data_IF_699895719342
#
_entry.id   IF_699895719342
#
_cell.length_a   1.000
_cell.length_b   1.000
_cell.length_c   1.000
_cell.angle_alpha   90.00
_cell.angle_beta   90.00
_cell.angle_gamma   90.00
#
_symmetry.space_group_name_H-M   'P 1'
#
loop_
_entity.id
_entity.type
_entity.pdbx_description
1 polymer ?
#
# COMPACT_ATOMS: atom_id res chain seq x y z
N UNK A 1 -0.08 -50.48 35.07
CA UNK A 1 1.12 -51.72 35.71
C UNK A 1 1.01 -51.51 36.97
N UNK A 2 1.63 -52.34 37.61
CA UNK A 2 1.86 -52.62 39.07
C UNK A 2 3.33 -52.19 39.13
N UNK A 3 3.05 -50.97 40.14
CA UNK A 3 4.66 -50.46 40.53
C UNK A 3 5.42 -51.11 41.50
N UNK A 4 6.15 -51.34 40.74
CA UNK A 4 7.53 -52.78 41.53
C UNK A 4 8.22 -51.50 42.41
N UNK A 5 8.13 -51.59 43.68
CA UNK A 5 8.27 -51.15 44.85
C UNK A 5 10.02 -51.80 45.19
N UNK A 6 11.18 -51.25 44.35
CA UNK A 6 12.42 -51.41 45.27
C UNK A 6 12.86 -52.21 46.33
N UNK A 7 13.11 -53.12 46.56
CA UNK A 7 14.10 -53.74 47.86
C UNK A 7 14.65 -53.08 49.06
N UNK A 8 15.00 -52.14 48.74
CA UNK A 8 15.63 -51.10 48.84
C UNK A 8 15.01 -50.29 50.09
N UNK A 9 13.78 -49.86 49.32
CA UNK A 9 12.82 -49.06 49.79
C UNK A 9 11.90 -49.80 50.31
N UNK A 10 11.62 -50.95 50.45
CA UNK A 10 10.79 -51.55 51.39
C UNK A 10 11.20 -52.32 51.91
N UNK A 11 12.53 -52.47 52.82
CA UNK A 11 13.57 -52.43 53.99
C UNK A 11 13.43 -51.41 54.80
N UNK A 12 13.44 -50.11 53.77
CA UNK A 12 13.56 -48.42 54.91
C UNK A 12 12.48 -48.35 55.71
N UNK A 13 11.10 -48.74 55.11
CA UNK A 13 9.86 -47.87 55.34
C UNK A 13 8.80 -48.86 55.96
N UNK A 14 9.17 -50.32 55.73
CA UNK A 14 8.39 -51.89 55.96
C UNK A 14 7.25 -52.05 55.53
N UNK A 15 6.98 -53.30 55.32
CA UNK A 15 5.65 -53.78 54.25
C UNK A 15 4.55 -53.08 54.70
N UNK A 16 4.61 -52.89 55.58
CA UNK A 16 3.32 -52.06 56.31
C UNK A 16 2.86 -50.59 55.41
N UNK A 17 3.48 -49.96 55.61
CA UNK A 17 4.01 -48.54 54.61
C UNK A 17 3.77 -48.81 53.40
N UNK A 18 4.37 -50.00 52.74
CA UNK A 18 4.57 -49.99 51.53
C UNK A 18 2.80 -50.20 51.15
N UNK A 19 2.34 -51.45 51.76
CA UNK A 19 0.94 -51.96 51.32
C UNK A 19 0.24 -50.97 51.48
N UNK A 20 0.27 -49.62 52.02
CA UNK A 20 -0.83 -48.81 52.12
C UNK A 20 -0.90 -47.72 51.29
N UNK A 21 0.53 -47.28 51.42
CA UNK A 21 1.20 -46.46 50.12
C UNK A 21 0.94 -46.94 48.76
N UNK A 22 1.36 -47.58 48.41
CA UNK A 22 1.15 -48.01 46.69
C UNK A 22 -0.41 -47.78 46.38
N UNK A 23 -1.06 -48.27 46.67
CA UNK A 23 -2.46 -48.08 46.64
C UNK A 23 -2.95 -47.12 46.27
N UNK A 24 -2.41 -45.83 47.47
CA UNK A 24 -2.69 -44.84 47.54
C UNK A 24 -2.41 -43.97 46.40
N UNK A 25 -0.90 -44.16 46.00
CA UNK A 25 -0.30 -43.59 45.00
C UNK A 25 -0.61 -44.14 43.88
N UNK A 26 -0.92 -45.21 43.36
CA UNK A 26 -1.74 -46.13 42.05
C UNK A 26 -2.98 -44.95 41.87
N UNK A 27 -3.90 -44.84 42.81
CA UNK A 27 -4.53 -43.85 42.90
C UNK A 27 -4.64 -42.57 42.69
N UNK A 28 -4.12 -42.07 43.08
CA UNK A 28 -3.43 -40.45 42.99
C UNK A 28 -2.96 -39.77 41.74
N UNK A 29 -1.91 -41.15 41.58
CA UNK A 29 -1.59 -40.77 39.87
C UNK A 29 -2.53 -40.95 38.91
N UNK A 30 -3.36 -42.17 38.88
CA UNK A 30 -4.51 -41.87 38.19
C UNK A 30 -5.54 -40.93 38.20
N UNK A 31 -5.84 -40.25 39.25
CA UNK A 31 -7.08 -38.69 39.10
C UNK A 31 -6.21 -37.80 39.04
N UNK A 32 -4.57 -37.72 39.26
CA UNK A 32 -3.65 -36.71 38.11
C UNK A 32 -3.65 -36.55 36.98
N UNK A 33 -3.14 -37.75 36.47
CA UNK A 33 -2.97 -38.10 35.14
C UNK A 33 -4.31 -38.26 34.13
N UNK A 34 -5.03 -38.36 35.05
CA UNK A 34 -6.83 -38.12 34.04
C UNK A 34 -7.44 -36.52 33.81
N UNK A 35 -6.79 -36.10 35.21
CA UNK A 35 -7.18 -34.39 35.59
C UNK A 35 -6.76 -33.66 34.73
N UNK A 36 -5.08 -33.89 34.28
CA UNK A 36 -4.26 -33.22 33.56
C UNK A 36 -3.53 -33.37 32.30
N UNK A 37 -3.53 -34.91 32.04
CA UNK A 37 -3.53 -34.89 30.65
C UNK A 37 -5.02 -34.84 29.29
N UNK A 38 -4.57 -34.12 28.26
CA UNK A 38 -5.31 -33.91 26.97
C UNK A 38 -5.32 -35.21 26.40
N UNK A 39 -6.83 -35.78 26.00
CA UNK A 39 -6.96 -36.63 25.65
C UNK A 39 -6.14 -36.98 24.24
N UNK A 40 -5.68 -37.88 24.31
CA UNK A 40 -4.76 -37.90 22.83
C UNK A 40 -5.93 -38.02 21.57
N UNK A 41 -7.03 -37.89 21.44
CA UNK A 41 -7.96 -37.82 20.49
C UNK A 41 -7.98 -36.31 20.66
N UNK A 42 -8.48 -35.84 21.65
CA UNK A 42 -8.54 -34.02 21.41
C UNK A 42 -7.19 -33.33 20.52
N UNK A 43 -6.15 -33.94 20.85
CA UNK A 43 -4.60 -33.85 20.31
C UNK A 43 -4.68 -34.20 18.49
N UNK A 44 -5.25 -35.00 18.40
CA UNK A 44 -5.18 -35.41 17.50
C UNK A 44 -6.21 -34.58 16.18
N UNK A 45 -7.14 -34.41 17.38
CA UNK A 45 -8.48 -33.50 16.72
C UNK A 45 -7.38 -31.80 16.23
N UNK A 46 -6.80 -31.16 17.41
CA UNK A 46 -6.19 -30.45 17.02
C UNK A 46 -5.06 -30.48 15.89
N UNK A 47 -4.39 -31.41 15.40
CA UNK A 47 -3.25 -31.45 14.94
C UNK A 47 -4.18 -31.72 13.02
N UNK A 48 -5.34 -32.34 12.98
CA UNK A 48 -5.89 -32.27 11.86
C UNK A 48 -6.99 -30.73 11.69
N UNK A 49 -7.25 -29.82 12.76
CA UNK A 49 -7.39 -29.04 12.15
C UNK A 49 -6.24 -27.34 11.70
N UNK A 50 -4.97 -27.80 12.48
CA UNK A 50 -4.06 -27.57 12.02
C UNK A 50 -3.39 -27.65 10.69
N UNK A 51 -3.82 -29.06 10.49
CA UNK A 51 -3.24 -29.47 8.70
C UNK A 51 -4.45 -28.73 7.97
N UNK A 52 -5.42 -28.87 8.21
CA UNK A 52 -6.71 -27.81 7.68
C UNK A 52 -5.65 -26.54 7.26
N UNK A 53 -5.88 -25.62 8.68
CA UNK A 53 -5.15 -24.44 8.80
C UNK A 53 -4.19 -24.11 7.59
N UNK A 54 -2.96 -25.10 7.78
CA UNK A 54 -1.67 -24.87 7.04
C UNK A 54 -2.33 -24.99 5.32
N UNK A 55 -3.51 -25.71 5.32
CA UNK A 55 -3.86 -25.73 3.82
C UNK A 55 -4.60 -24.44 3.38
N UNK A 56 -5.44 -23.97 3.84
CA UNK A 56 -6.03 -22.84 4.05
C UNK A 56 -5.12 -21.58 3.66
N UNK A 57 -4.28 -21.59 4.73
CA UNK A 57 -3.38 -20.31 4.53
C UNK A 57 -2.07 -20.81 3.29
N UNK A 58 -2.10 -21.93 2.60
CA UNK A 58 -1.09 -21.47 1.46
C UNK A 58 -2.21 -21.27 0.32
N UNK A 59 -3.61 -21.63 0.18
CA UNK A 59 -4.35 -21.21 -0.70
C UNK A 59 -4.38 -20.08 -1.23
N UNK A 60 -4.78 -19.17 0.56
CA UNK A 60 -4.74 -17.70 0.22
C UNK A 60 -3.41 -17.01 0.37
N UNK A 61 -2.14 -17.68 0.15
CA UNK A 61 -1.02 -17.28 0.07
C UNK A 61 -0.84 -17.29 -1.57
N UNK A 62 -1.60 -18.31 -2.27
CA UNK A 62 -1.67 -17.94 -3.47
C UNK A 62 -2.46 -17.34 -4.50
N UNK A 63 -3.82 -16.97 -3.38
CA UNK A 63 -4.89 -15.81 -3.93
C UNK A 63 -4.50 -14.30 -4.26
N UNK A 64 -3.54 -14.44 -2.74
CA UNK A 64 -2.93 -12.78 -2.56
C UNK A 64 -1.64 -12.31 -3.60
N UNK A 65 -1.03 -13.45 -3.98
CA UNK A 65 0.02 -13.50 -5.13
C UNK A 65 -0.58 -12.94 -6.28
N UNK A 66 -1.69 -13.74 -6.71
CA UNK A 66 -2.40 -13.71 -8.19
C UNK A 66 -2.90 -12.30 -8.24
N UNK A 67 -3.74 -11.93 -6.99
CA UNK A 67 -4.45 -10.38 -6.98
C UNK A 67 -3.07 -9.95 -6.77
N UNK A 68 -1.93 -9.66 -6.38
CA UNK A 68 -0.98 -8.51 -6.54
C UNK A 68 -0.62 -8.50 -7.43
N UNK A 69 -0.39 -9.93 -8.74
CA UNK A 69 0.07 -9.55 -9.86
C UNK A 69 -1.24 -8.76 -10.46
N UNK A 70 -2.29 -9.59 -10.27
CA UNK A 70 -3.05 -8.73 -11.69
C UNK A 70 -3.60 -6.91 -11.34
N UNK A 71 -3.38 -6.99 -10.25
CA UNK A 71 -3.44 -5.02 -9.42
C UNK A 71 -2.06 -4.51 -9.64
N UNK A 72 -1.31 -4.89 -9.85
CA UNK A 72 0.12 -4.42 -10.68
C UNK A 72 0.20 -4.17 -12.42
N UNK A 73 -0.60 -5.31 -12.55
CA UNK A 73 -1.01 -4.94 -14.25
C UNK A 73 -2.21 -3.92 -14.40
N UNK A 74 -2.99 -4.02 -13.34
CA UNK A 74 -4.11 -3.02 -14.03
C UNK A 74 -3.41 -1.67 -13.68
N UNK A 75 -2.98 -1.30 -12.35
CA UNK A 75 -2.03 -0.08 -12.39
C UNK A 75 -1.10 0.11 -13.22
N UNK A 76 -0.61 -0.57 -14.08
CA UNK A 76 0.80 -0.51 -14.95
C UNK A 76 -0.47 0.09 -16.20
N UNK A 77 -1.39 -0.51 -16.58
CA UNK A 77 -2.34 -0.11 -17.83
C UNK A 77 -2.29 1.56 -17.67
N UNK A 78 -3.67 1.79 -16.23
CA UNK A 78 -3.84 3.08 -15.75
C UNK A 78 -2.87 4.10 -16.36
N UNK A 79 -1.40 3.86 -15.25
CA UNK A 79 -0.35 4.14 -15.39
C UNK A 79 0.36 5.33 -17.13
N UNK A 80 -0.10 3.89 -17.72
CA UNK A 80 0.46 3.87 -19.19
C UNK A 80 -0.72 5.21 -19.96
N UNK A 81 -1.77 4.43 -19.82
CA UNK A 81 -3.04 5.55 -20.39
C UNK A 81 -3.30 7.05 -19.81
N UNK A 82 -3.08 7.04 -18.46
CA UNK A 82 -2.30 8.71 -17.98
C UNK A 82 -1.59 9.36 -18.30
N UNK A 83 -0.75 8.41 -18.69
CA UNK A 83 0.37 9.20 -19.33
C UNK A 83 0.26 9.50 -20.69
N UNK A 84 -0.16 8.74 -21.52
CA UNK A 84 -0.48 9.48 -23.32
C UNK A 84 -1.30 10.13 -23.02
N UNK A 85 -2.56 10.11 -22.14
CA UNK A 85 -3.56 11.14 -22.41
C UNK A 85 -2.80 12.67 -21.46
N UNK A 86 -1.73 12.82 -20.89
CA UNK A 86 -0.96 13.99 -20.35
C UNK A 86 -0.05 14.49 -21.30
N UNK A 87 0.08 13.63 -22.40
CA UNK A 87 1.25 13.99 -23.04
C UNK A 87 0.68 14.41 -24.19
N UNK A 88 -1.24 13.78 -24.97
CA UNK A 88 -1.67 14.67 -25.23
C UNK A 88 -1.91 16.12 -24.98
N UNK A 89 -2.54 16.15 -23.65
CA UNK A 89 -2.71 17.55 -22.69
C UNK A 89 -1.67 18.32 -23.41
N UNK A 90 -0.65 18.22 -22.85
CA UNK A 90 0.69 18.85 -22.72
C UNK A 90 1.33 19.36 -24.41
N UNK A 91 0.65 18.58 -25.34
CA UNK A 91 0.66 18.70 -27.13
C UNK A 91 -0.03 19.57 -27.06
N UNK A 92 -1.49 20.11 -26.86
CA UNK A 92 -2.53 20.85 -26.88
C UNK A 92 -2.09 22.10 -26.37
N UNK A 93 -1.43 22.29 -25.31
CA UNK A 93 -0.71 23.58 -24.37
C UNK A 93 -0.04 23.75 -25.01
N UNK A 94 1.15 23.32 -26.22
CA UNK A 94 2.01 23.64 -26.51
C UNK A 94 1.66 24.46 -28.13
N UNK A 95 0.53 23.70 -29.07
CA UNK A 95 0.03 24.67 -30.04
C UNK A 95 -0.76 25.39 -29.81
N UNK A 96 -1.26 25.92 -28.02
CA UNK A 96 -2.02 26.74 -27.44
C UNK A 96 -1.21 28.15 -27.57
N UNK A 97 -0.24 27.88 -26.62
CA UNK A 97 1.51 28.69 -26.36
C UNK A 97 1.65 29.25 -27.27
N UNK A 98 2.19 28.40 -28.62
CA UNK A 98 2.83 28.90 -30.27
C UNK A 98 1.66 29.83 -31.07
N UNK A 99 -0.22 29.44 -30.54
CA UNK A 99 -0.71 30.41 -31.32
C UNK A 99 -1.37 31.67 -30.44
N UNK A 100 -1.21 31.78 -29.10
CA UNK A 100 -0.67 33.05 -28.11
C UNK A 100 0.22 33.86 -28.46
N UNK A 101 2.12 33.57 -28.87
CA UNK A 101 2.47 33.94 -29.27
C UNK A 101 2.91 34.67 -30.91
N UNK A 102 2.00 34.01 -31.19
CA UNK A 102 1.69 34.47 -33.16
C UNK A 102 1.27 35.59 -32.89
N UNK A 103 0.19 35.46 -31.80
CA UNK A 103 -0.97 36.57 -32.20
C UNK A 103 -0.29 37.87 -31.25
N UNK A 104 0.65 37.37 -29.62
CA UNK A 104 1.09 38.70 -29.57
C UNK A 104 2.03 39.33 -30.19
N UNK A 105 3.09 38.69 -31.00
CA UNK A 105 3.69 39.32 -31.98
C UNK A 105 3.25 40.32 -32.87
N UNK A 106 2.22 39.56 -33.79
CA UNK A 106 1.34 40.68 -34.29
C UNK A 106 0.69 41.68 -33.63
N UNK A 107 -0.15 41.88 -32.46
CA UNK A 107 -0.34 42.77 -31.86
C UNK A 107 0.57 43.66 -31.47
N UNK A 108 1.64 43.41 -30.88
CA UNK A 108 3.01 43.97 -30.75
C UNK A 108 3.35 44.90 -31.83
N UNK A 109 3.46 44.20 -32.82
CA UNK A 109 3.85 45.07 -34.42
C UNK A 109 2.81 45.85 -34.90
N UNK A 110 1.29 45.89 -34.73
CA UNK A 110 0.64 46.27 -35.25
C UNK A 110 0.29 47.44 -34.07
N UNK A 111 0.91 47.27 -32.99
CA UNK A 111 0.60 48.78 -32.28
C UNK A 111 1.99 49.36 -32.28
N UNK A 112 3.09 48.88 -32.68
CA UNK A 112 4.41 50.10 -32.90
C UNK A 112 4.08 50.46 -33.88
N UNK A 113 3.40 49.88 -34.97
CA UNK A 113 3.25 51.23 -36.36
C UNK A 113 1.87 52.15 -35.99
N UNK A 114 1.36 51.71 -35.33
CA UNK A 114 0.23 52.76 -34.75
C UNK A 114 0.73 54.17 -33.80
N UNK A 115 1.35 53.55 -33.08
CA UNK A 115 2.21 54.55 -32.33
C UNK A 115 2.95 55.43 -33.19
N UNK A 116 3.80 54.72 -34.08
CA UNK A 116 4.43 55.61 -34.89
C UNK A 116 3.43 56.61 -35.99
N UNK A 117 2.62 56.44 -36.62
CA UNK A 117 2.14 57.25 -37.23
C UNK A 117 1.28 57.98 -36.21
N UNK A 118 0.90 57.42 -35.38
CA UNK A 118 0.02 58.66 -34.34
C UNK A 118 0.92 59.64 -34.13
N UNK A 119 2.61 59.64 -33.65
CA UNK A 119 3.75 60.44 -33.58
C UNK A 119 3.84 61.42 -34.87
N UNK A 120 4.26 60.78 -35.91
CA UNK A 120 3.93 61.43 -37.01
C UNK A 120 3.27 62.30 -37.03
N UNK A 121 1.82 62.02 -37.29
CA UNK A 121 0.80 62.60 -37.12
C UNK A 121 0.91 64.15 -36.36
N UNK A 122 0.86 63.77 -35.03
CA UNK A 122 0.92 64.87 -34.02
C UNK A 122 2.34 65.81 -34.29
N UNK A 123 3.49 65.54 -34.86
CA UNK A 123 4.39 66.18 -34.79
C UNK A 123 4.16 67.16 -36.43
N UNK A 124 3.60 66.46 -37.39
CA UNK A 124 2.71 67.37 -38.57
C UNK A 124 1.61 68.37 -37.91
N UNK A 125 0.51 67.75 -36.69
CA UNK A 125 0.11 69.04 -36.80
C UNK A 125 0.76 69.99 -35.58
N UNK A 126 1.98 69.35 -34.99
CA UNK A 126 2.70 70.74 -34.12
C UNK A 126 3.28 71.85 -35.05
N UNK A 127 3.87 71.15 -36.15
CA UNK A 127 4.53 72.22 -37.44
C UNK A 127 3.64 73.20 -38.05
N UNK A 128 2.02 72.47 -38.31
CA UNK A 128 1.40 73.55 -39.10
C UNK A 128 0.57 74.61 -37.93
N UNK A 129 0.63 74.19 -36.85
CA UNK A 129 0.05 75.04 -35.80
C UNK A 129 1.27 76.43 -35.59
N UNK A 130 2.11 75.92 -35.35
CA UNK A 130 3.59 76.83 -35.28
C UNK A 130 4.04 77.77 -36.42
N UNK A 131 3.13 77.05 -37.82
CA UNK A 131 3.44 77.99 -39.06
C UNK A 131 2.26 79.11 -39.16
N UNK A 132 1.28 78.30 -38.83
CA UNK A 132 0.05 79.12 -38.44
C UNK A 132 -0.25 80.75 -37.47
N UNK A 133 0.72 80.77 -36.42
CA UNK A 133 1.00 81.50 -35.69
C UNK A 133 2.14 82.34 -35.61
N UNK A 134 2.87 82.52 -36.93
CA UNK A 134 3.77 83.28 -37.92
C UNK A 134 2.77 83.95 -39.22
N UNK A 135 1.93 83.31 -39.32
CA UNK A 135 1.43 84.06 -40.51
C UNK A 135 0.40 84.49 -40.10
N UNK A 136 0.12 86.34 -40.29
CA UNK A 136 -0.38 87.52 -39.78
C UNK A 136 -1.59 87.72 -39.90
#
# INVERSE_FOLDING_TARGET
MPVAIPQVVRRAWGEEVVAEFVPWMEERFHEIILAKTVPRDEYREVLSRLDSLEKDVSIIKEEQARMRAEFREDLGRLHREMNERFDRVNERFDQMHARFDEMYHQMVVQTRWLVGALAVIGTVISVLLAIAQFTP
#
